data_IF_295235746721
#
_entry.id   IF_295235746721
#
_cell.length_a   1.000
_cell.length_b   1.000
_cell.length_c   1.000
_cell.angle_alpha   90.00
_cell.angle_beta   90.00
_cell.angle_gamma   90.00
#
_symmetry.space_group_name_H-M   'P 1'
#
loop_
_entity.id
_entity.type
_entity.pdbx_description
1 polymer ?
#
# COMPACT_ATOMS: atom_id res chain seq x y z
N UNK A 1 -230.38 -78.44 76.76
CA UNK A 1 -229.49 -77.34 75.26
C UNK A 1 -229.15 -79.09 75.05
N UNK A 2 -229.34 -79.89 74.31
CA UNK A 2 -228.77 -81.33 74.61
C UNK A 2 -229.12 -82.30 72.96
N UNK A 3 -230.42 -82.02 72.22
CA UNK A 3 -230.64 -81.89 70.74
C UNK A 3 -229.11 -82.10 69.70
N UNK A 4 -228.48 -80.55 69.89
CA UNK A 4 -227.37 -80.80 68.61
C UNK A 4 -226.43 -81.64 68.94
N UNK A 5 -225.79 -82.29 70.08
CA UNK A 5 -224.61 -82.85 70.55
C UNK A 5 -225.31 -84.07 70.15
N UNK A 6 -226.72 -85.06 69.80
CA UNK A 6 -226.94 -86.00 69.11
C UNK A 6 -226.32 -86.22 67.85
N UNK A 7 -227.12 -85.19 66.93
CA UNK A 7 -227.13 -85.67 65.71
C UNK A 7 -225.44 -85.01 65.28
N UNK A 8 -224.88 -84.51 65.51
CA UNK A 8 -223.39 -84.63 65.86
C UNK A 8 -222.76 -85.88 65.87
N UNK A 9 -222.74 -86.59 66.81
CA UNK A 9 -222.61 -87.92 67.70
C UNK A 9 -223.24 -89.19 66.12
N UNK A 10 -224.52 -88.91 66.03
CA UNK A 10 -225.04 -89.52 64.96
C UNK A 10 -224.35 -89.44 63.39
N UNK A 11 -224.21 -88.39 63.24
CA UNK A 11 -222.92 -87.96 62.09
C UNK A 11 -221.88 -88.16 62.04
N UNK A 12 -221.32 -88.41 62.76
CA UNK A 12 -219.86 -89.21 63.08
C UNK A 12 -220.45 -90.75 63.09
N UNK A 13 -221.08 -91.41 63.27
CA UNK A 13 -220.69 -92.92 63.38
C UNK A 13 -220.85 -93.20 62.20
N UNK A 14 -222.13 -92.50 61.43
CA UNK A 14 -222.26 -92.98 59.84
C UNK A 14 -220.87 -92.61 59.38
N UNK A 15 -220.32 -91.73 59.21
CA UNK A 15 -219.25 -90.89 58.62
C UNK A 15 -217.61 -92.24 58.97
N UNK A 16 -218.32 -92.60 60.11
CA UNK A 16 -216.72 -93.55 60.54
C UNK A 16 -217.04 -95.17 60.01
N UNK A 17 -218.89 -95.40 59.99
CA UNK A 17 -219.07 -96.48 59.17
C UNK A 17 -218.81 -96.59 57.56
N UNK A 18 -219.08 -95.59 56.76
CA UNK A 18 -218.53 -95.75 55.26
C UNK A 18 -217.21 -95.51 55.05
N UNK A 19 -216.50 -95.10 56.35
CA UNK A 19 -214.61 -95.04 56.34
C UNK A 19 -214.33 -96.61 56.24
N UNK A 20 -214.91 -97.66 57.28
CA UNK A 20 -214.27 -98.50 57.42
C UNK A 20 -214.42 -99.71 56.09
N UNK A 21 -215.38 -99.41 54.85
CA UNK A 21 -215.71 -100.22 54.16
C UNK A 21 -214.70 -99.95 52.64
N UNK A 22 -214.03 -98.81 52.48
CA UNK A 22 -213.47 -98.06 51.79
C UNK A 22 -212.00 -98.68 52.16
N UNK A 23 -211.32 -99.15 53.26
CA UNK A 23 -209.97 -99.31 53.21
C UNK A 23 -209.87 -100.78 52.61
N UNK A 24 -210.32 -101.91 52.61
CA UNK A 24 -209.90 -103.46 52.45
C UNK A 24 -209.35 -103.08 50.62
N UNK A 25 -210.08 -102.15 50.19
CA UNK A 25 -209.87 -102.00 48.42
C UNK A 25 -208.62 -101.22 48.02
N UNK A 26 -208.20 -100.16 48.69
CA UNK A 26 -207.18 -99.46 48.84
C UNK A 26 -205.33 -101.01 48.80
N UNK A 27 -206.07 -101.56 50.07
CA UNK A 27 -204.56 -102.34 50.66
C UNK A 27 -204.49 -103.50 49.30
N UNK A 28 -205.17 -104.66 48.76
CA UNK A 28 -205.27 -105.19 47.85
C UNK A 28 -204.68 -105.28 46.55
N UNK A 29 -204.67 -103.43 46.30
CA UNK A 29 -204.12 -102.78 45.41
C UNK A 29 -202.58 -102.55 44.94
N UNK A 30 -202.29 -102.22 46.56
CA UNK A 30 -201.35 -101.73 47.01
C UNK A 30 -200.03 -102.93 46.97
N UNK A 31 -200.83 -104.08 47.56
CA UNK A 31 -200.04 -105.50 48.15
C UNK A 31 -199.48 -106.23 46.76
N UNK A 32 -200.11 -105.94 45.77
CA UNK A 32 -199.92 -106.54 44.13
C UNK A 32 -198.96 -105.58 43.09
N UNK A 33 -198.26 -104.41 43.33
CA UNK A 33 -197.89 -103.74 42.96
C UNK A 33 -196.24 -103.36 43.70
N UNK A 34 -196.39 -104.11 44.85
CA UNK A 34 -194.89 -104.39 45.40
C UNK A 34 -194.54 -105.71 45.31
N UNK A 35 -194.97 -106.39 45.27
CA UNK A 35 -194.79 -108.20 44.80
C UNK A 35 -194.02 -108.15 43.49
N UNK A 36 -194.67 -107.40 42.75
CA UNK A 36 -194.23 -107.47 41.00
C UNK A 36 -192.94 -106.60 40.84
N UNK A 37 -192.47 -105.61 41.90
CA UNK A 37 -191.34 -104.97 41.97
C UNK A 37 -189.97 -105.64 42.60
N UNK A 38 -190.60 -106.80 43.31
CA UNK A 38 -189.77 -107.49 44.60
C UNK A 38 -189.31 -108.79 43.54
N UNK A 39 -189.98 -109.22 43.06
CA UNK A 39 -189.76 -110.54 41.65
C UNK A 39 -188.80 -109.66 40.70
N UNK A 40 -188.60 -108.70 40.42
CA UNK A 40 -187.38 -108.56 39.21
C UNK A 40 -186.22 -107.74 40.15
N UNK A 41 -186.47 -107.95 41.23
CA UNK A 41 -185.41 -107.46 42.09
C UNK A 41 -184.25 -108.49 42.95
N UNK A 42 -184.76 -109.40 42.88
CA UNK A 42 -184.07 -110.83 43.05
C UNK A 42 -184.14 -111.69 42.32
N UNK A 43 -182.63 -111.75 41.93
CA UNK A 43 -181.96 -112.60 41.45
C UNK A 43 -181.92 -114.55 42.05
N UNK A 44 -182.52 -115.26 41.16
CA UNK A 44 -182.89 -117.01 41.88
C UNK A 44 -182.09 -118.09 40.79
N UNK A 45 -181.03 -117.62 40.03
CA UNK A 45 -180.55 -118.58 39.36
C UNK A 45 -179.28 -118.61 39.63
N UNK A 46 -178.60 -120.21 39.88
CA UNK A 46 -177.05 -120.38 40.16
C UNK A 46 -176.09 -120.01 39.15
N UNK A 47 -176.68 -119.91 37.75
CA UNK A 47 -176.01 -119.88 36.65
C UNK A 47 -175.51 -118.55 36.65
N UNK A 48 -176.65 -117.45 37.28
CA UNK A 48 -176.14 -116.03 37.33
C UNK A 48 -175.36 -115.77 38.16
N UNK A 49 -175.17 -116.56 39.72
CA UNK A 49 -173.77 -116.53 40.27
C UNK A 49 -172.67 -116.64 39.86
N UNK A 50 -172.86 -118.03 39.31
CA UNK A 50 -171.26 -118.54 39.03
C UNK A 50 -170.74 -117.41 37.91
N UNK A 51 -171.69 -117.24 36.48
CA UNK A 51 -171.24 -116.15 35.81
C UNK A 51 -170.76 -114.68 36.05
N UNK A 52 -171.36 -114.42 37.16
CA UNK A 52 -170.71 -113.39 37.84
C UNK A 52 -169.49 -113.56 38.71
N UNK A 53 -169.37 -114.73 39.39
CA UNK A 53 -167.58 -114.97 40.01
C UNK A 53 -166.91 -115.23 38.93
N UNK A 54 -167.01 -115.86 37.76
CA UNK A 54 -166.17 -116.07 36.65
C UNK A 54 -165.89 -114.70 36.01
N UNK A 55 -167.13 -113.57 35.79
CA UNK A 55 -166.98 -112.40 35.42
C UNK A 55 -165.68 -111.63 36.49
N UNK A 56 -165.86 -111.62 37.61
CA UNK A 56 -164.97 -111.40 38.46
C UNK A 56 -163.84 -111.49 38.24
N UNK A 57 -163.40 -112.95 38.24
CA UNK A 57 -162.02 -113.59 38.04
C UNK A 57 -161.51 -113.22 37.05
N UNK A 58 -162.41 -113.06 35.52
CA UNK A 58 -161.73 -112.59 34.01
C UNK A 58 -161.37 -110.93 34.95
N UNK A 59 -162.41 -110.14 35.32
CA UNK A 59 -162.23 -108.53 35.39
C UNK A 59 -161.04 -108.26 36.49
N UNK A 60 -160.42 -109.41 37.37
CA UNK A 60 -159.73 -109.13 38.09
C UNK A 60 -158.09 -109.97 37.10
N UNK A 61 -158.21 -111.10 36.76
CA UNK A 61 -156.97 -111.42 35.91
C UNK A 61 -156.62 -110.19 34.59
N UNK A 62 -157.71 -109.93 33.84
CA UNK A 62 -157.43 -109.07 32.73
C UNK A 62 -157.29 -107.55 33.39
N UNK A 63 -157.46 -106.80 34.70
CA UNK A 63 -156.72 -105.87 35.09
C UNK A 63 -155.45 -105.77 35.88
N UNK A 64 -155.65 -107.59 36.50
CA UNK A 64 -153.85 -107.72 36.47
C UNK A 64 -152.99 -107.50 35.58
N UNK A 65 -153.42 -108.28 34.48
CA UNK A 65 -152.53 -108.18 33.42
C UNK A 65 -152.36 -107.00 33.07
N UNK A 66 -153.55 -106.11 32.82
CA UNK A 66 -153.19 -104.59 31.76
C UNK A 66 -152.30 -103.98 33.18
N UNK A 67 -152.60 -104.34 34.36
CA UNK A 67 -151.55 -103.74 35.42
C UNK A 67 -149.92 -104.17 34.92
N UNK A 68 -149.81 -105.19 34.81
CA UNK A 68 -148.57 -105.97 35.01
C UNK A 68 -147.84 -105.07 33.59
N UNK A 69 -148.95 -105.31 32.31
CA UNK A 69 -148.37 -105.00 30.96
C UNK A 69 -148.02 -103.41 30.96
N UNK A 70 -148.50 -102.38 31.77
CA UNK A 70 -148.22 -101.17 31.90
C UNK A 70 -147.07 -101.17 33.11
N UNK A 71 -147.17 -101.38 33.79
CA UNK A 71 -145.70 -101.56 34.26
C UNK A 71 -144.51 -101.94 33.92
N UNK A 72 -144.32 -103.16 32.68
CA UNK A 72 -143.35 -103.46 32.12
C UNK A 72 -143.43 -102.40 30.86
N UNK A 73 -144.56 -101.19 30.25
CA UNK A 73 -144.35 -100.72 29.45
C UNK A 73 -143.60 -99.47 30.62
N UNK A 74 -144.41 -98.81 32.13
CA UNK A 74 -143.16 -98.25 32.44
C UNK A 74 -141.95 -98.48 32.35
N UNK A 75 -141.46 -99.62 33.28
CA UNK A 75 -140.22 -99.99 33.56
C UNK A 75 -139.26 -100.38 31.80
N UNK A 76 -140.04 -100.22 30.43
CA UNK A 76 -139.44 -100.36 29.56
C UNK A 76 -139.15 -98.87 29.17
N UNK A 77 -140.26 -97.82 29.24
CA UNK A 77 -139.72 -96.56 29.54
C UNK A 77 -138.63 -95.96 30.26
N UNK A 78 -138.90 -96.03 31.25
CA UNK A 78 -137.47 -95.81 32.19
C UNK A 78 -136.57 -96.19 31.95
N UNK A 79 -135.82 -97.57 31.70
CA UNK A 79 -134.80 -98.19 31.25
C UNK A 79 -134.54 -97.46 30.46
N UNK A 80 -135.30 -97.15 29.19
CA UNK A 80 -134.43 -96.44 27.93
C UNK A 80 -134.25 -94.56 28.35
N UNK A 81 -135.30 -94.21 28.75
CA UNK A 81 -135.34 -93.05 29.30
C UNK A 81 -134.20 -92.57 30.31
N UNK A 82 -133.60 -93.87 30.84
CA UNK A 82 -132.45 -93.76 31.89
C UNK A 82 -130.68 -93.92 30.90
N UNK A 83 -131.08 -94.36 30.00
CA UNK A 83 -129.76 -94.83 29.00
C UNK A 83 -129.85 -93.21 28.31
N UNK A 84 -130.80 -93.19 27.76
CA UNK A 84 -130.90 -91.38 26.91
C UNK A 84 -130.30 -90.45 27.88
N UNK A 85 -130.68 -90.47 29.33
CA UNK A 85 -129.73 -89.60 29.51
C UNK A 85 -128.71 -90.05 30.08
N UNK A 86 -128.06 -90.97 30.35
CA UNK A 86 -126.80 -91.55 30.44
C UNK A 86 -125.92 -91.04 28.93
N UNK A 87 -126.53 -91.37 28.03
CA UNK A 87 -125.93 -90.87 26.39
C UNK A 87 -125.73 -89.24 26.79
N UNK A 88 -126.93 -88.62 26.89
CA UNK A 88 -126.53 -87.13 26.63
C UNK A 88 -125.59 -86.62 28.05
N UNK A 89 -125.63 -87.51 29.35
CA UNK A 89 -124.60 -86.64 30.56
C UNK A 89 -123.32 -87.29 29.96
N UNK A 90 -123.18 -88.68 28.85
CA UNK A 90 -121.60 -88.53 28.13
C UNK A 90 -121.44 -87.37 26.98
N UNK A 91 -122.07 -87.21 26.38
CA UNK A 91 -121.89 -86.18 25.37
C UNK A 91 -121.73 -84.65 26.05
N UNK A 92 -122.80 -84.32 27.48
CA UNK A 92 -122.05 -83.21 27.99
C UNK A 92 -121.10 -83.22 28.57
N UNK A 93 -120.49 -84.71 29.44
CA UNK A 93 -118.73 -84.50 29.89
C UNK A 93 -117.45 -84.16 28.73
N UNK A 94 -118.02 -84.97 27.47
CA UNK A 94 -117.23 -84.69 26.22
C UNK A 94 -116.88 -83.30 25.78
N UNK A 95 -118.09 -82.42 25.66
CA UNK A 95 -118.48 -81.05 25.54
C UNK A 95 -117.88 -80.38 26.33
N UNK A 96 -117.97 -80.35 27.50
CA UNK A 96 -117.26 -80.08 28.49
C UNK A 96 -115.74 -80.16 28.67
N UNK A 97 -115.02 -81.03 28.47
CA UNK A 97 -113.82 -81.20 28.31
C UNK A 97 -113.66 -80.31 26.99
N UNK A 98 -113.71 -80.69 26.06
CA UNK A 98 -113.62 -80.04 24.67
C UNK A 98 -113.68 -77.96 25.02
N UNK A 99 -114.55 -78.19 25.62
CA UNK A 99 -114.86 -76.38 26.48
C UNK A 99 -113.80 -75.82 26.89
N UNK A 100 -113.54 -76.82 28.19
CA UNK A 100 -112.14 -76.57 28.62
C UNK A 100 -111.17 -76.71 27.65
N UNK A 101 -110.66 -77.57 27.20
CA UNK A 101 -109.32 -77.62 25.98
C UNK A 101 -109.31 -75.99 25.29
N UNK A 102 -110.53 -75.98 24.52
CA UNK A 102 -110.90 -74.42 23.83
C UNK A 102 -110.57 -73.20 24.80
N UNK A 103 -111.30 -73.14 25.76
CA UNK A 103 -110.93 -71.78 26.80
C UNK A 103 -109.50 -71.92 27.08
N UNK A 104 -108.81 -72.98 27.47
CA UNK A 104 -107.43 -73.08 27.97
C UNK A 104 -106.54 -72.46 26.50
N UNK A 105 -106.71 -72.85 25.43
CA UNK A 105 -106.51 -72.32 24.30
C UNK A 105 -106.27 -70.97 23.95
N UNK A 106 -107.74 -70.54 24.32
CA UNK A 106 -108.11 -68.92 23.88
C UNK A 106 -107.10 -68.02 24.73
N UNK A 107 -107.00 -68.71 25.98
CA UNK A 107 -106.02 -67.88 26.81
C UNK A 107 -104.63 -68.32 27.19
N UNK A 108 -104.16 -69.01 26.55
CA UNK A 108 -103.14 -69.16 25.79
C UNK A 108 -102.87 -68.12 24.41
N UNK A 109 -103.42 -68.64 23.78
CA UNK A 109 -103.64 -66.92 23.09
C UNK A 109 -103.65 -65.24 23.04
N UNK A 110 -104.18 -65.14 24.00
CA UNK A 110 -104.62 -64.00 24.11
C UNK A 110 -103.29 -63.75 25.21
N UNK A 111 -102.57 -64.56 25.64
CA UNK A 111 -101.46 -64.24 26.82
C UNK A 111 -99.97 -64.17 25.53
N UNK A 112 -99.79 -64.98 24.33
CA UNK A 112 -99.52 -64.70 23.34
C UNK A 112 -99.29 -63.48 22.68
N UNK A 113 -100.77 -63.17 22.36
CA UNK A 113 -101.28 -61.70 21.34
C UNK A 113 -100.67 -60.68 22.48
N UNK A 114 -101.20 -60.80 23.51
CA UNK A 114 -100.14 -59.32 24.88
C UNK A 114 -98.82 -59.28 24.63
N UNK A 115 -98.27 -60.54 24.59
CA UNK A 115 -96.85 -60.45 24.47
C UNK A 115 -96.67 -59.97 23.18
N UNK A 116 -96.61 -60.60 22.41
CA UNK A 116 -96.41 -59.96 21.12
C UNK A 116 -96.83 -58.29 21.04
N UNK A 117 -97.83 -57.90 21.38
CA UNK A 117 -97.93 -56.35 21.22
C UNK A 117 -96.88 -55.84 21.99
N UNK A 118 -96.84 -55.85 23.43
CA UNK A 118 -95.89 -55.67 24.33
C UNK A 118 -94.30 -55.82 23.26
N UNK A 119 -93.67 -56.91 22.61
CA UNK A 119 -92.77 -56.90 22.03
C UNK A 119 -92.87 -56.02 21.23
N UNK A 120 -93.49 -55.72 20.74
CA UNK A 120 -93.85 -54.91 19.07
C UNK A 120 -94.05 -53.57 19.24
N UNK A 121 -94.55 -53.12 20.28
CA UNK A 121 -94.14 -51.83 21.28
C UNK A 121 -93.13 -51.36 21.67
N UNK A 122 -92.36 -52.20 22.22
CA UNK A 122 -91.00 -52.16 22.80
C UNK A 122 -90.35 -51.77 21.90
N UNK A 123 -89.99 -52.79 20.39
CA UNK A 123 -89.70 -52.33 19.18
C UNK A 123 -89.82 -51.20 17.92
N UNK A 124 -91.07 -50.82 18.37
CA UNK A 124 -91.33 -49.37 17.72
C UNK A 124 -90.66 -48.34 18.62
N UNK A 125 -90.65 -48.39 20.08
CA UNK A 125 -90.02 -47.55 21.07
C UNK A 125 -88.65 -47.22 20.30
N UNK A 126 -88.03 -48.67 20.52
CA UNK A 126 -86.47 -48.55 20.04
C UNK A 126 -86.19 -48.32 19.04
N UNK A 127 -87.11 -48.92 18.42
CA UNK A 127 -87.12 -48.05 16.14
C UNK A 127 -87.22 -46.31 16.40
N UNK A 128 -87.96 -45.64 17.12
CA UNK A 128 -88.16 -44.47 17.30
C UNK A 128 -86.74 -43.76 18.05
N UNK A 129 -86.53 -44.17 18.98
CA UNK A 129 -85.37 -44.10 19.64
C UNK A 129 -84.03 -43.90 18.52
N UNK A 130 -83.75 -45.18 18.06
CA UNK A 130 -82.86 -45.44 17.24
C UNK A 130 -82.92 -44.45 15.59
N UNK A 131 -83.81 -43.85 15.36
CA UNK A 131 -84.40 -43.15 14.29
C UNK A 131 -84.09 -41.47 14.85
N UNK A 132 -84.41 -40.98 15.60
CA UNK A 132 -84.24 -39.81 16.86
C UNK A 132 -82.47 -39.91 16.82
N UNK A 133 -81.58 -40.92 17.00
CA UNK A 133 -79.96 -40.96 17.00
C UNK A 133 -79.62 -40.55 15.73
N UNK A 134 -79.78 -41.32 14.89
CA UNK A 134 -79.13 -41.44 13.37
C UNK A 134 -79.97 -39.94 13.24
N UNK A 135 -80.74 -39.05 13.05
CA UNK A 135 -81.32 -37.72 12.85
C UNK A 135 -80.14 -37.15 13.53
N UNK A 136 -80.06 -37.18 14.72
CA UNK A 136 -78.90 -36.40 15.36
C UNK A 136 -77.70 -36.34 14.97
N UNK A 137 -77.21 -37.70 14.61
CA UNK A 137 -75.67 -38.13 13.98
C UNK A 137 -75.86 -37.60 12.59
N UNK A 138 -76.37 -37.04 11.50
CA UNK A 138 -76.99 -36.72 10.83
C UNK A 138 -76.57 -35.55 10.64
N UNK A 139 -77.24 -34.77 11.40
CA UNK A 139 -77.42 -33.24 11.87
C UNK A 139 -75.58 -33.08 12.20
N UNK A 140 -75.25 -33.64 13.12
CA UNK A 140 -73.88 -33.45 13.27
C UNK A 140 -73.28 -33.47 12.30
N UNK A 141 -73.08 -34.58 11.45
CA UNK A 141 -72.21 -34.79 10.46
C UNK A 141 -72.45 -33.54 9.36
N UNK A 142 -73.25 -33.23 9.52
CA UNK A 142 -73.53 -32.23 8.33
C UNK A 142 -73.04 -30.71 8.82
N UNK A 143 -73.40 -30.59 10.39
CA UNK A 143 -72.80 -29.81 10.54
C UNK A 143 -71.24 -29.53 11.09
N UNK A 144 -70.36 -31.04 10.83
CA UNK A 144 -68.92 -30.63 10.80
C UNK A 144 -68.70 -30.83 9.71
N UNK A 145 -69.59 -31.38 8.85
CA UNK A 145 -68.72 -31.11 7.15
C UNK A 145 -68.96 -29.37 6.83
N UNK A 146 -70.23 -28.57 7.43
CA UNK A 146 -70.16 -27.03 7.22
C UNK A 146 -68.31 -26.29 7.68
N UNK A 147 -68.12 -26.92 8.57
CA UNK A 147 -67.15 -26.24 9.60
C UNK A 147 -65.88 -27.14 8.77
N UNK A 148 -65.53 -28.14 8.44
CA UNK A 148 -64.49 -28.80 7.44
C UNK A 148 -64.48 -27.48 5.88
N UNK A 149 -65.87 -27.07 5.47
CA UNK A 149 -65.83 -26.31 4.74
C UNK A 149 -65.13 -25.24 4.80
N UNK A 150 -65.37 -24.54 6.03
CA UNK A 150 -65.18 -23.10 6.49
C UNK A 150 -63.13 -23.10 7.02
N UNK A 151 -63.16 -24.29 7.77
CA UNK A 151 -61.54 -24.30 7.79
C UNK A 151 -60.95 -24.34 6.38
N UNK A 152 -61.19 -25.25 5.57
CA UNK A 152 -60.59 -25.36 4.18
C UNK A 152 -60.30 -24.18 3.18
N UNK A 153 -61.60 -23.10 3.45
CA UNK A 153 -61.67 -22.23 3.13
C UNK A 153 -60.70 -20.89 3.43
N UNK A 154 -60.74 -21.06 4.86
CA UNK A 154 -59.77 -20.25 5.86
C UNK A 154 -58.01 -20.56 5.43
N UNK A 155 -57.99 -21.93 5.25
CA UNK A 155 -56.84 -22.33 5.00
C UNK A 155 -56.35 -21.73 3.50
N UNK A 156 -57.00 -21.85 2.29
CA UNK A 156 -56.80 -21.13 1.24
C UNK A 156 -56.74 -20.00 1.32
N UNK A 157 -57.27 -19.34 1.81
CA UNK A 157 -57.33 -17.63 2.08
C UNK A 157 -55.77 -17.69 2.84
N UNK A 158 -55.43 -18.38 3.54
CA UNK A 158 -54.47 -17.89 4.73
C UNK A 158 -53.15 -18.79 3.49
N UNK A 159 -53.07 -19.94 3.09
CA UNK A 159 -51.84 -19.62 1.42
C UNK A 159 -51.83 -18.80 0.32
N UNK A 160 -53.15 -18.11 0.61
CA UNK A 160 -52.79 -17.50 -1.10
C UNK A 160 -52.29 -15.92 -0.15
N UNK A 161 -52.73 -15.37 1.01
CA UNK A 161 -52.11 -14.52 1.69
C UNK A 161 -50.52 -14.99 2.38
N UNK A 162 -49.92 -15.85 2.33
CA UNK A 162 -48.23 -16.49 1.97
C UNK A 162 -47.70 -16.56 1.16
N UNK A 163 -48.49 -17.12 -0.12
CA UNK A 163 -47.73 -16.93 -1.27
C UNK A 163 -48.19 -15.35 -1.88
N UNK A 164 -48.67 -14.23 -1.35
CA UNK A 164 -48.85 -13.11 -1.85
C UNK A 164 -47.14 -12.21 -1.09
N UNK A 165 -47.37 -12.87 0.64
CA UNK A 165 -46.47 -11.85 1.10
C UNK A 165 -44.45 -12.62 0.84
N UNK A 166 -44.49 -13.85 0.36
CA UNK A 166 -43.80 -14.20 -0.15
C UNK A 166 -43.15 -13.61 -1.35
N UNK A 167 -43.77 -13.58 -2.41
CA UNK A 167 -43.62 -12.52 -3.44
C UNK A 167 -43.40 -11.42 -3.13
N UNK A 168 -44.01 -10.42 -2.09
CA UNK A 168 -43.37 -9.42 -1.96
C UNK A 168 -41.89 -9.46 -0.85
N UNK A 169 -41.61 -10.14 -0.31
CA UNK A 169 -40.49 -10.72 0.14
C UNK A 169 -39.68 -11.35 -0.26
N UNK A 170 -39.92 -11.27 -1.86
CA UNK A 170 -38.79 -11.68 -2.77
C UNK A 170 -38.33 -10.37 -3.54
N UNK A 171 -39.30 -9.70 -3.81
CA UNK A 171 -39.82 -8.27 -4.62
C UNK A 171 -38.53 -7.46 -3.52
N UNK A 172 -39.20 -7.57 -2.46
CA UNK A 172 -38.11 -6.73 -1.40
C UNK A 172 -36.83 -7.08 -1.17
N UNK A 173 -36.40 -8.12 -1.17
CA UNK A 173 -34.91 -9.15 -1.24
C UNK A 173 -34.14 -8.11 -2.80
N UNK A 174 -34.78 -8.07 -3.60
CA UNK A 174 -34.50 -7.87 -5.05
C UNK A 174 -34.23 -6.02 -4.91
N UNK A 175 -35.17 -5.11 -4.21
CA UNK A 175 -34.97 -3.97 -4.10
C UNK A 175 -33.69 -3.86 -3.24
N UNK A 176 -33.37 -4.52 -1.95
CA UNK A 176 -32.24 -4.55 -0.89
C UNK A 176 -31.26 -4.82 -1.76
N UNK A 177 -30.87 -6.23 -3.05
CA UNK A 177 -29.68 -6.44 -3.15
C UNK A 177 -29.43 -5.24 -4.35
N UNK A 178 -30.51 -4.47 -5.37
CA UNK A 178 -30.48 -3.48 -5.90
C UNK A 178 -29.79 -1.87 -4.96
N UNK A 179 -30.12 -2.24 -3.67
CA UNK A 179 -29.82 -0.51 -3.02
C UNK A 179 -28.37 -1.04 -3.07
N UNK A 180 -28.01 -1.99 -1.91
CA UNK A 180 -27.00 -2.77 -2.06
C UNK A 180 -25.83 -2.72 -3.28
N UNK A 181 -26.13 -3.13 -4.48
CA UNK A 181 -25.23 -2.99 -5.51
C UNK A 181 -24.82 -1.18 -5.62
N UNK A 182 -26.05 -0.81 -5.89
CA UNK A 182 -25.56 1.30 -5.49
C UNK A 182 -25.27 1.49 -4.72
N UNK A 183 -24.82 1.02 -3.04
CA UNK A 183 -24.13 1.62 -2.21
C UNK A 183 -22.57 1.47 -2.45
N UNK A 184 -22.39 -0.05 -3.18
CA UNK A 184 -21.25 -0.48 -3.24
C UNK A 184 -20.62 -0.26 -4.59
N UNK A 185 -21.56 0.54 -5.67
CA UNK A 185 -20.95 1.61 -6.98
C UNK A 185 -20.76 3.14 -6.43
N UNK A 186 -21.35 3.91 -5.54
CA UNK A 186 -21.03 4.91 -4.79
C UNK A 186 -20.03 4.91 -3.93
N UNK A 187 -19.47 3.73 -3.34
CA UNK A 187 -18.60 3.61 -2.50
C UNK A 187 -17.53 3.45 -3.50
N UNK A 188 -16.78 2.37 -4.75
CA UNK A 188 -16.23 2.63 -5.61
C UNK A 188 -15.97 3.86 -6.14
N UNK A 189 -16.84 4.67 -6.46
CA UNK A 189 -16.97 6.12 -7.29
C UNK A 189 -16.18 6.87 -6.53
N UNK A 190 -16.22 6.95 -4.98
CA UNK A 190 -16.15 7.66 -3.72
C UNK A 190 -14.71 7.33 -3.27
N UNK A 191 -14.25 6.22 -3.37
CA UNK A 191 -12.66 5.12 -3.67
C UNK A 191 -12.18 6.00 -4.55
N UNK A 192 -12.79 6.13 -5.76
CA UNK A 192 -11.82 6.61 -7.19
C UNK A 192 -11.98 8.13 -6.98
N UNK A 193 -12.57 8.84 -6.46
CA UNK A 193 -12.50 10.22 -6.14
C UNK A 193 -11.17 10.92 -5.10
N UNK A 194 -11.11 10.03 -4.22
CA UNK A 194 -10.35 9.96 -3.11
C UNK A 194 -8.91 9.65 -3.98
N UNK A 195 -9.05 8.54 -4.33
CA UNK A 195 -7.59 8.10 -5.40
C UNK A 195 -7.13 9.48 -6.52
N UNK A 196 -8.02 10.01 -6.99
CA UNK A 196 -7.94 10.68 -7.28
C UNK A 196 -7.37 12.12 -6.77
N UNK A 197 -8.15 13.04 -5.67
CA UNK A 197 -7.87 13.78 -5.12
C UNK A 197 -6.26 13.33 -4.50
N UNK A 198 -5.61 12.09 -3.91
CA UNK A 198 -4.51 12.12 -3.56
C UNK A 198 -3.26 12.09 -4.53
N UNK A 199 -4.20 11.74 -5.73
CA UNK A 199 -2.84 11.83 -6.87
C UNK A 199 -2.86 13.56 -6.88
N UNK A 200 -3.90 14.17 -7.65
CA UNK A 200 -3.79 16.02 -7.67
C UNK A 200 -3.25 16.44 -6.54
N UNK A 201 -3.23 15.51 -5.44
CA UNK A 201 -2.29 16.55 -4.01
C UNK A 201 -0.78 16.12 -4.04
N UNK A 202 -0.35 14.89 -4.58
CA UNK A 202 0.81 14.36 -4.64
C UNK A 202 1.73 14.84 -5.96
N UNK A 203 0.87 15.30 -7.40
CA UNK A 203 0.87 16.57 -8.22
C UNK A 203 1.17 17.64 -7.73
N UNK A 204 0.45 18.36 -7.23
CA UNK A 204 0.49 19.88 -6.66
C UNK A 204 1.56 19.61 -6.01
N UNK A 205 2.06 18.73 -4.74
CA UNK A 205 3.55 18.69 -3.99
C UNK A 205 4.77 18.60 -5.05
N UNK A 206 4.75 17.38 -5.81
CA UNK A 206 5.50 17.78 -6.92
C UNK A 206 5.89 19.01 -7.37
N UNK A 207 4.84 19.71 -7.93
CA UNK A 207 4.80 20.61 -8.85
C UNK A 207 5.41 22.13 -7.64
N UNK A 208 5.13 22.04 -6.51
CA UNK A 208 5.94 22.61 -5.69
C UNK A 208 7.05 22.45 -5.25
N UNK A 209 7.45 21.04 -5.45
CA UNK A 209 9.00 21.13 -4.75
C UNK A 209 9.50 21.70 -6.40
N UNK A 210 9.48 21.33 -7.64
CA UNK A 210 10.12 21.77 -8.21
C UNK A 210 9.88 23.33 -8.71
N UNK A 211 8.89 24.12 -8.43
CA UNK A 211 9.17 25.45 -7.99
C UNK A 211 9.99 25.95 -7.37
N UNK A 212 9.90 25.32 -6.10
CA UNK A 212 11.43 25.46 -5.11
C UNK A 212 12.49 25.42 -5.89
N UNK A 213 12.51 23.87 -6.47
CA UNK A 213 14.03 23.90 -6.96
C UNK A 213 14.20 24.97 -7.84
N UNK A 214 13.34 25.49 -8.61
CA UNK A 214 13.42 26.33 -9.88
C UNK A 214 13.69 27.13 -9.09
N UNK A 215 13.29 28.39 -7.96
CA UNK A 215 13.53 29.16 -7.34
C UNK A 215 14.91 28.81 -7.00
N UNK A 216 15.82 27.64 -6.21
CA UNK A 216 17.17 27.76 -5.84
C UNK A 216 18.03 27.98 -7.20
N UNK A 217 17.31 27.47 -8.08
CA UNK A 217 18.25 27.47 -9.36
C UNK A 217 18.42 29.13 -9.61
N UNK A 218 17.58 29.81 -9.67
CA UNK A 218 17.07 30.93 -9.98
C UNK A 218 17.92 32.06 -9.07
N UNK A 219 17.80 31.77 -7.65
CA UNK A 219 19.05 32.45 -6.65
C UNK A 219 20.22 31.90 -6.72
N UNK A 220 20.62 30.93 -7.39
CA UNK A 220 21.95 30.43 -7.70
C UNK A 220 22.00 30.98 -8.75
N UNK A 221 21.65 31.34 -9.71
CA UNK A 221 22.10 31.72 -11.09
C UNK A 221 21.85 33.37 -10.74
N UNK A 222 21.46 34.26 -9.60
CA UNK A 222 21.41 35.27 -9.33
C UNK A 222 22.73 35.95 -8.72
N UNK A 223 23.34 34.47 -7.68
CA UNK A 223 24.22 34.49 -7.03
C UNK A 223 25.58 34.85 -8.20
N UNK A 224 25.42 33.76 -9.10
CA UNK A 224 26.50 33.64 -10.19
C UNK A 224 26.60 35.14 -10.86
N UNK A 225 25.42 36.02 -11.24
CA UNK A 225 25.46 36.75 -11.99
C UNK A 225 25.68 37.78 -10.89
N UNK A 226 25.77 38.27 -9.56
CA UNK A 226 26.35 39.02 -9.12
C UNK A 226 27.99 38.73 -8.55
N UNK A 227 28.69 37.81 -8.99
CA UNK A 227 29.89 37.26 -8.58
C UNK A 227 30.31 37.48 -10.33
N UNK A 228 29.80 37.17 -10.84
CA UNK A 228 30.39 37.68 -12.51
C UNK A 228 30.32 39.36 -12.93
N UNK A 229 29.67 39.95 -12.14
CA UNK A 229 29.60 41.46 -12.39
C UNK A 229 30.68 41.84 -11.49
N UNK A 230 30.58 41.19 -10.03
CA UNK A 230 32.02 41.59 -9.29
C UNK A 230 33.13 41.84 -10.12
N UNK A 231 33.24 40.43 -10.79
CA UNK A 231 34.42 40.38 -11.46
C UNK A 231 34.53 40.87 -12.87
N UNK A 232 33.47 41.51 -13.38
CA UNK A 232 33.37 41.86 -14.43
C UNK A 232 33.69 43.95 -14.06
N UNK A 233 33.69 44.15 -12.40
CA UNK A 233 34.10 45.13 -12.40
C UNK A 233 35.43 45.12 -11.75
N UNK A 234 36.22 44.23 -11.56
CA UNK A 234 37.34 43.63 -11.44
C UNK A 234 38.02 43.96 -12.50
N UNK A 235 37.99 43.52 -13.66
CA UNK A 235 38.43 43.50 -14.80
C UNK A 235 38.18 45.08 -15.41
N UNK A 236 37.38 45.49 -15.17
CA UNK A 236 37.11 46.93 -15.80
C UNK A 236 38.32 47.78 -15.17
N UNK A 237 38.43 47.78 -13.98
CA UNK A 237 39.32 48.32 -12.90
C UNK A 237 40.95 47.67 -13.78
N UNK A 238 40.99 47.08 -13.89
CA UNK A 238 42.21 46.33 -14.19
C UNK A 238 42.69 47.08 -15.67
N UNK A 239 41.65 46.61 -16.68
CA UNK A 239 41.44 47.39 -18.03
C UNK A 239 41.77 49.11 -17.93
N UNK A 240 41.26 49.49 -17.06
CA UNK A 240 41.39 51.19 -16.23
C UNK A 240 42.90 51.40 -16.00
N UNK A 241 43.49 50.58 -15.18
CA UNK A 241 44.83 50.51 -14.78
C UNK A 241 45.78 50.18 -16.14
N UNK A 242 45.68 49.14 -17.26
CA UNK A 242 46.29 48.87 -18.03
C UNK A 242 45.74 50.10 -19.20
N UNK A 243 44.98 50.66 -19.14
CA UNK A 243 44.75 52.14 -20.23
C UNK A 243 45.53 53.21 -19.48
N UNK A 244 45.27 53.32 -18.13
CA UNK A 244 46.15 54.74 -17.90
C UNK A 244 47.68 54.05 -17.87
N UNK A 245 48.01 52.57 -17.80
CA UNK A 245 49.35 52.40 -18.25
C UNK A 245 49.83 52.54 -19.73
N UNK A 246 49.23 52.71 -20.32
CA UNK A 246 49.36 52.67 -21.79
C UNK A 246 49.41 53.92 -22.32
N UNK A 247 48.50 54.86 -21.13
CA UNK A 247 48.53 56.40 -21.64
C UNK A 247 49.67 57.01 -21.04
N UNK A 248 50.27 56.92 -19.93
CA UNK A 248 51.63 56.92 -19.63
C UNK A 248 52.67 56.56 -20.38
N UNK A 249 52.45 55.35 -20.95
CA UNK A 249 53.67 54.90 -22.08
C UNK A 249 53.54 55.70 -22.89
N UNK A 250 52.22 56.27 -23.68
CA UNK A 250 52.21 57.08 -24.71
C UNK A 250 52.58 58.46 -25.10
N UNK A 251 52.62 59.05 -23.42
CA UNK A 251 52.90 59.93 -23.29
C UNK A 251 54.34 60.18 -23.11
N UNK A 252 55.10 58.87 -22.47
CA UNK A 252 56.76 59.28 -22.63
C UNK A 252 57.19 58.60 -23.80
N UNK A 253 56.35 58.08 -24.70
CA UNK A 253 56.62 57.97 -26.05
C UNK A 253 56.37 59.18 -27.10
N UNK A 254 55.61 60.32 -26.47
CA UNK A 254 55.51 61.87 -27.00
C UNK A 254 56.66 62.74 -26.40
N UNK A 255 56.82 62.33 -25.17
CA UNK A 255 58.16 62.95 -24.16
C UNK A 255 59.37 62.64 -25.19
N UNK A 256 60.11 61.08 -25.41
CA UNK A 256 61.06 60.63 -26.33
C UNK A 256 60.53 60.90 -27.83
N UNK A 257 59.63 61.55 -28.70
CA UNK A 257 59.55 62.08 -29.69
C UNK A 257 60.02 63.42 -30.30
N UNK A 258 59.40 64.48 -28.77
CA UNK A 258 60.10 65.52 -28.99
C UNK A 258 61.67 65.59 -28.78
N UNK A 259 62.03 64.66 -27.55
CA UNK A 259 63.59 65.29 -27.83
C UNK A 259 64.50 64.45 -28.75
N UNK A 260 63.51 63.12 -29.37
CA UNK A 260 64.15 63.54 -31.13
C UNK A 260 63.96 64.25 -31.87
N UNK A 261 62.65 64.88 -31.90
CA UNK A 261 62.59 65.98 -32.89
C UNK A 261 63.75 66.87 -32.26
N UNK A 262 63.97 67.69 -30.97
CA UNK A 262 65.05 68.80 -30.52
C UNK A 262 66.40 67.97 -31.14
N UNK A 263 66.51 66.28 -30.97
CA UNK A 263 67.82 65.74 -31.52
C UNK A 263 67.93 66.22 -32.99
N UNK A 264 66.97 66.06 -33.73
CA UNK A 264 67.15 66.27 -35.49
C UNK A 264 67.18 67.92 -35.41
N UNK A 265 66.82 69.00 -34.66
CA UNK A 265 67.12 70.20 -35.14
C UNK A 265 68.34 70.26 -34.47
N UNK A 266 69.01 70.23 -33.69
CA UNK A 266 70.44 70.09 -33.13
C UNK A 266 71.01 69.65 -33.89
N UNK A 267 70.98 68.32 -34.73
CA UNK A 267 71.77 67.67 -35.89
C UNK A 267 71.44 68.52 -37.49
N UNK A 268 70.52 69.15 -37.52
CA UNK A 268 70.15 70.25 -38.65
C UNK A 268 71.35 71.57 -38.59
N UNK A 269 71.28 71.94 -37.45
CA UNK A 269 72.34 73.41 -36.65
C UNK A 269 73.48 72.83 -37.18
N UNK A 270 73.65 71.51 -36.69
CA UNK A 270 75.19 71.12 -36.48
C UNK A 270 75.37 70.91 -38.24
N UNK A 271 74.57 70.61 -39.32
CA UNK A 271 75.33 70.56 -40.54
C UNK A 271 75.20 71.81 -41.50
N UNK A 272 74.56 72.58 -41.07
CA UNK A 272 74.62 73.76 -41.62
C UNK A 272 75.87 74.87 -40.99
N UNK A 273 76.19 74.48 -39.88
CA UNK A 273 77.60 74.73 -39.16
C UNK A 273 78.54 74.33 -40.36
N UNK A 274 78.60 73.21 -40.73
CA UNK A 274 79.64 72.88 -41.44
C UNK A 274 79.40 73.16 -42.52
N UNK A 275 78.74 73.02 -43.54
CA UNK A 275 78.74 73.88 -44.85
C UNK A 275 78.75 75.04 -44.97
N UNK A 276 78.70 75.92 -43.69
CA UNK A 276 79.51 77.01 -43.80
C UNK A 276 81.25 77.15 -43.73
N UNK A 277 81.40 76.13 -42.43
CA UNK A 277 82.68 76.04 -42.29
C UNK A 277 83.74 75.74 -43.66
N UNK A 278 82.63 74.19 -45.13
CA UNK A 278 83.58 73.82 -46.10
C UNK A 278 83.76 75.26 -46.72
N UNK A 279 82.49 76.55 -46.83
CA UNK A 279 82.73 77.89 -48.21
C UNK A 279 83.95 78.08 -47.21
N UNK A 280 84.68 78.40 -46.43
CA UNK A 280 85.32 79.04 -45.96
C UNK A 280 86.80 78.63 -45.89
N UNK A 281 86.93 76.98 -46.17
CA UNK A 281 87.68 76.19 -46.56
C UNK A 281 88.20 76.29 -48.27
N UNK A 282 87.19 76.22 -48.57
CA UNK A 282 87.03 76.95 -50.66
C UNK A 282 87.86 78.35 -50.76
N UNK A 283 87.29 79.43 -50.07
CA UNK A 283 88.03 80.46 -49.86
C UNK A 283 89.37 81.01 -49.87
N UNK A 284 90.00 79.58 -48.74
CA UNK A 284 91.38 79.92 -48.68
C UNK A 284 92.28 78.78 -49.71
N UNK A 285 91.54 78.14 -50.54
CA UNK A 285 92.12 77.21 -50.95
C UNK A 285 92.45 77.57 -52.45
N UNK A 286 91.72 79.39 -53.11
CA UNK A 286 92.19 79.49 -54.02
C UNK A 286 92.86 80.77 -53.73
N UNK A 287 93.01 80.98 -53.21
CA UNK A 287 94.35 82.43 -52.11
C UNK A 287 95.16 81.33 -52.33
N UNK A 288 95.71 80.50 -51.86
CA UNK A 288 96.79 79.69 -51.75
C UNK A 288 97.01 79.07 -53.67
N UNK A 289 96.44 78.55 -54.35
CA UNK A 289 96.89 78.25 -55.50
C UNK A 289 97.21 79.43 -56.25
N UNK A 290 97.28 80.70 -55.75
CA UNK A 290 97.93 81.90 -56.25
C UNK A 290 99.06 82.20 -55.88
N UNK A 291 99.72 81.85 -54.69
CA UNK A 291 100.88 82.51 -54.14
C UNK A 291 102.06 81.09 -54.03
N UNK A 292 102.03 79.80 -54.31
CA UNK A 292 103.42 79.14 -54.12
C UNK A 292 103.57 78.22 -55.23
N UNK A 293 104.70 78.88 -56.33
CA UNK A 293 105.62 78.74 -57.09
C UNK A 293 106.88 78.49 -56.68
N UNK A 294 107.76 77.70 -55.89
CA UNK A 294 109.23 77.34 -55.92
C UNK A 294 109.52 76.96 -54.37
N UNK A 295 109.76 76.14 -54.61
CA UNK A 295 110.66 74.96 -53.18
C UNK A 295 111.46 74.07 -53.88
N UNK A 296 112.16 73.56 -54.43
CA UNK A 296 112.36 72.27 -54.93
C UNK A 296 113.57 72.40 -54.60
N UNK A 297 114.28 73.49 -54.42
CA UNK A 297 115.48 73.14 -54.01
C UNK A 297 116.54 73.03 -52.86
N UNK A 298 115.06 72.90 -51.73
CA UNK A 298 116.27 72.73 -50.44
C UNK A 298 115.73 71.08 -49.82
N UNK A 299 114.62 70.32 -50.78
CA UNK A 299 114.12 69.18 -50.47
C UNK A 299 115.42 68.24 -51.16
N UNK A 300 116.07 68.86 -52.60
CA UNK A 300 117.26 67.91 -53.24
C UNK A 300 118.74 68.07 -52.06
N UNK A 301 118.92 69.19 -51.41
CA UNK A 301 120.28 69.52 -50.88
C UNK A 301 120.28 68.65 -49.60
N UNK A 302 118.96 68.59 -49.04
CA UNK A 302 118.76 67.63 -47.79
C UNK A 302 118.94 66.31 -47.93
N UNK A 303 118.67 65.81 -49.33
CA UNK A 303 119.00 64.20 -50.00
C UNK A 303 120.24 63.74 -49.92
N UNK A 304 121.15 65.19 -50.51
CA UNK A 304 122.87 64.72 -51.19
C UNK A 304 123.77 64.69 -49.51
N UNK A 305 123.27 65.45 -48.53
CA UNK A 305 123.65 65.57 -47.16
C UNK A 305 123.48 64.30 -46.11
N UNK A 306 122.21 63.92 -46.94
CA UNK A 306 121.56 62.15 -45.90
C UNK A 306 122.88 61.47 -46.66
N UNK A 307 122.75 61.04 -47.73
CA UNK A 307 123.34 60.06 -48.47
C UNK A 307 125.22 59.89 -48.00
N UNK A 308 125.78 60.83 -48.06
CA UNK A 308 126.87 61.15 -47.87
C UNK A 308 127.38 60.96 -46.06
N UNK A 309 126.40 60.87 -45.33
CA UNK A 309 126.57 60.84 -43.79
C UNK A 309 126.21 59.28 -43.91
N UNK A 310 125.42 58.64 -44.32
CA UNK A 310 124.63 57.14 -44.84
C UNK A 310 125.85 56.37 -44.91
N UNK A 311 126.73 56.93 -46.04
CA UNK A 311 128.05 56.25 -46.79
C UNK A 311 129.15 55.59 -45.18
N UNK A 312 129.59 57.64 -45.13
CA UNK A 312 130.67 57.29 -43.69
C UNK A 312 130.47 56.34 -42.78
N UNK A 313 128.71 56.13 -42.10
CA UNK A 313 128.04 55.57 -41.15
C UNK A 313 128.33 53.99 -41.64
N UNK A 314 127.84 53.85 -42.82
CA UNK A 314 127.80 52.33 -43.19
C UNK A 314 129.15 52.03 -43.03
N UNK A 315 130.34 52.19 -43.53
CA UNK A 315 131.82 51.49 -43.62
C UNK A 315 132.25 51.97 -42.05
N UNK A 316 131.91 52.82 -41.03
CA UNK A 316 132.32 52.48 -40.04
C UNK A 316 131.66 51.70 -39.21
N UNK A 317 130.11 51.33 -39.39
CA UNK A 317 129.53 50.04 -38.59
C UNK A 317 129.40 48.85 -39.43
N UNK A 318 130.54 48.52 -40.70
CA UNK A 318 130.77 47.20 -41.17
C UNK A 318 132.29 46.84 -40.45
N UNK A 319 133.48 48.12 -40.31
CA UNK A 319 134.57 47.80 -39.73
C UNK A 319 133.82 47.12 -37.82
N UNK A 320 132.80 48.47 -37.29
CA UNK A 320 132.68 47.88 -35.92
C UNK A 320 131.82 46.38 -35.31
N UNK A 321 130.76 46.01 -37.46
CA UNK A 321 130.10 44.60 -36.88
C UNK A 321 131.15 43.78 -37.34
N UNK A 322 132.26 43.50 -37.53
CA UNK A 322 133.38 42.54 -38.33
C UNK A 322 133.64 42.16 -37.12
N UNK A 323 134.38 43.07 -36.18
CA UNK A 323 134.92 42.97 -34.56
C UNK A 323 133.85 43.06 -33.37
N UNK A 324 132.77 43.20 -33.71
CA UNK A 324 131.75 42.70 -32.80
C UNK A 324 131.55 41.08 -32.80
N UNK A 325 131.57 40.86 -33.61
CA UNK A 325 131.03 39.55 -34.26
C UNK A 325 132.57 38.36 -33.57
N UNK A 326 133.24 38.18 -34.22
CA UNK A 326 134.66 38.11 -33.87
C UNK A 326 134.57 38.08 -32.32
N UNK A 327 134.22 39.04 -31.61
CA UNK A 327 134.71 39.12 -29.90
C UNK A 327 133.45 38.71 -29.28
N UNK A 328 132.33 38.47 -30.31
CA UNK A 328 130.73 38.17 -29.17
C UNK A 328 131.20 36.24 -29.57
N UNK A 329 131.36 35.44 -30.70
CA UNK A 329 132.32 34.55 -30.92
C UNK A 329 132.96 34.06 -29.87
N UNK A 330 134.28 34.86 -29.69
CA UNK A 330 134.99 34.29 -28.34
C UNK A 330 134.35 34.40 -27.03
N UNK A 331 133.72 35.28 -26.85
CA UNK A 331 133.29 35.53 -25.71
C UNK A 331 132.01 34.06 -25.03
N UNK A 332 131.57 33.92 -26.29
CA UNK A 332 130.35 32.79 -25.86
C UNK A 332 131.47 31.17 -25.81
N UNK A 333 132.72 31.52 -26.80
CA UNK A 333 133.56 30.02 -26.65
C UNK A 333 134.30 30.22 -25.27
N UNK A 334 134.61 31.33 -24.57
CA UNK A 334 134.38 31.59 -23.15
C UNK A 334 133.78 31.53 -21.94
N UNK A 335 132.68 32.03 -22.25
CA UNK A 335 131.23 31.69 -21.49
C UNK A 335 130.89 30.05 -21.31
N UNK A 336 131.51 29.43 -22.06
CA UNK A 336 130.80 27.89 -21.96
C UNK A 336 132.32 27.17 -21.04
N UNK A 337 133.48 28.12 -21.45
CA UNK A 337 134.33 27.53 -20.26
C UNK A 337 134.21 27.97 -18.98
N UNK A 338 133.80 29.20 -18.75
CA UNK A 338 133.43 29.73 -17.61
C UNK A 338 132.47 29.12 -16.51
N UNK A 339 131.05 28.77 -17.33
CA UNK A 339 130.09 28.42 -16.74
C UNK A 339 130.36 27.09 -16.07
N UNK A 340 131.55 26.39 -16.28
CA UNK A 340 132.08 25.25 -15.37
C UNK A 340 133.25 25.57 -14.41
N UNK A 341 133.78 27.01 -14.43
CA UNK A 341 134.56 27.10 -13.26
C UNK A 341 133.74 27.83 -12.36
N UNK A 342 132.70 28.29 -12.70
CA UNK A 342 131.73 29.19 -11.83
C UNK A 342 131.06 28.23 -11.49
N UNK A 343 130.98 26.62 -11.48
CA UNK A 343 130.36 26.13 -10.53
C UNK A 343 131.45 25.15 -9.41
N UNK A 344 132.66 25.57 -9.82
CA UNK A 344 133.74 25.12 -9.15
C UNK A 344 134.42 26.34 -8.10
N UNK A 345 134.13 27.51 -8.78
CA UNK A 345 134.34 28.83 -7.61
C UNK A 345 133.03 29.51 -6.76
N UNK A 346 131.91 28.09 -6.55
CA UNK A 346 130.69 28.37 -5.54
C UNK A 346 131.40 27.30 -4.21
N UNK A 347 132.38 26.42 -4.55
CA UNK A 347 132.28 25.29 -3.80
C UNK A 347 134.26 26.19 -3.25
N UNK A 348 135.03 26.45 -3.81
CA UNK A 348 136.03 26.64 -3.65
C UNK A 348 135.90 28.30 -2.29
N UNK A 349 134.71 29.21 -2.95
CA UNK A 349 134.54 30.17 -1.57
C UNK A 349 134.07 30.13 -0.14
N UNK A 350 133.12 28.64 0.02
CA UNK A 350 132.95 28.24 1.38
C UNK A 350 134.03 27.86 2.28
N UNK A 351 135.40 27.07 1.52
CA UNK A 351 136.12 26.73 2.64
C UNK A 351 137.64 27.14 2.73
N UNK A 352 137.66 28.69 2.09
CA UNK A 352 138.51 29.05 2.22
C UNK A 352 138.69 30.62 3.37
N UNK A 353 137.18 30.88 3.56
CA UNK A 353 136.74 32.04 4.59
C UNK A 353 136.59 31.56 5.67
N UNK A 354 136.92 30.00 6.06
CA UNK A 354 136.75 29.65 7.42
C UNK A 354 137.65 28.77 7.85
N UNK A 355 139.14 29.26 6.94
CA UNK A 355 140.18 28.28 7.30
C UNK A 355 140.93 29.77 7.62
N UNK A 356 140.69 31.49 7.09
CA UNK A 356 141.76 32.71 7.03
C UNK A 356 140.72 33.35 8.83
N UNK A 357 139.87 32.48 9.62
CA UNK A 357 139.48 33.12 10.68
C UNK A 357 140.03 32.50 12.10
N UNK A 358 140.62 31.32 11.79
CA UNK A 358 141.25 29.92 12.47
C UNK A 358 142.92 30.73 12.83
N UNK A 359 143.70 30.73 11.23
CA UNK A 359 144.90 31.45 11.41
C UNK A 359 145.69 32.66 12.08
N UNK A 360 144.93 33.38 12.06
CA UNK A 360 144.53 34.58 13.05
C UNK A 360 144.38 34.57 14.42
N UNK A 361 143.82 33.45 14.51
CA UNK A 361 143.72 33.77 16.43
C UNK A 361 144.56 32.95 16.83
N UNK A 362 145.28 31.87 16.22
CA UNK A 362 146.27 31.08 17.00
C UNK A 362 147.83 31.30 16.88
N UNK A 363 148.08 32.50 16.30
CA UNK A 363 149.65 32.56 15.77
C UNK A 363 149.65 33.75 16.78
N UNK A 364 148.82 34.54 17.29
CA UNK A 364 148.83 36.05 18.22
C UNK A 364 149.33 35.03 19.61
N UNK A 365 149.13 33.45 19.94
CA UNK A 365 149.18 32.98 21.15
C UNK A 365 150.45 32.35 21.20
N UNK A 366 151.87 32.44 20.84
CA UNK A 366 152.39 31.73 20.69
C UNK A 366 153.84 31.91 21.33
N UNK A 367 154.21 32.92 20.53
CA UNK A 367 155.50 34.18 20.88
C UNK A 367 155.69 35.23 21.13
N UNK A 368 155.99 35.63 22.77
CA UNK A 368 156.53 36.69 22.94
C UNK A 368 157.75 37.59 23.36
N UNK A 369 158.36 38.20 24.21
CA UNK A 369 158.61 39.11 23.81
C UNK A 369 159.58 39.80 22.48
N UNK A 370 160.26 39.00 21.88
CA UNK A 370 160.94 39.47 20.98
C UNK A 370 160.91 38.38 19.44
N UNK A 371 160.00 38.74 18.66
CA UNK A 371 159.57 37.53 17.48
C UNK A 371 159.10 38.13 15.95
N UNK A 372 159.58 37.64 15.02
CA UNK A 372 159.79 38.37 13.49
C UNK A 372 158.65 39.06 13.22
N UNK A 373 157.10 38.42 13.44
CA UNK A 373 156.10 38.82 12.56
C UNK A 373 155.53 39.82 13.37
N UNK A 374 156.09 40.90 14.43
CA UNK A 374 155.80 42.55 14.79
C UNK A 374 156.65 43.32 14.19
N UNK A 375 157.79 43.23 13.45
CA UNK A 375 159.01 43.69 12.86
C UNK A 375 158.82 43.79 11.46
N UNK A 376 157.84 42.88 11.05
CA UNK A 376 157.77 42.21 9.74
C UNK A 376 156.01 42.51 9.55
N UNK A 377 155.41 43.74 9.15
CA UNK A 377 155.37 44.31 8.78
C UNK A 377 154.99 45.75 8.81
N UNK A 378 155.21 46.16 9.61
CA UNK A 378 155.33 47.70 10.41
C UNK A 378 156.31 48.89 9.44
N UNK A 379 157.83 48.05 8.60
CA UNK A 379 158.69 48.42 7.43
C UNK A 379 157.28 48.27 6.06
N UNK A 380 156.92 50.08 5.87
CA UNK A 380 156.84 50.90 4.76
C UNK A 380 157.68 50.78 3.62
N UNK A 381 157.60 50.14 2.36
CA UNK A 381 158.19 50.63 0.91
C UNK A 381 157.52 52.55 0.65
N UNK A 382 157.74 53.53 1.48
CA UNK A 382 158.22 54.38 0.93
C UNK A 382 157.60 54.32 -0.79
N UNK A 383 157.17 55.96 -0.75
CA UNK A 383 157.01 56.20 -1.63
C UNK A 383 158.44 56.79 -2.05
N UNK A 384 159.03 56.81 -3.67
CA UNK A 384 159.52 57.96 -4.01
C UNK A 384 159.19 58.48 -4.95
N UNK A 385 158.70 59.69 -5.42
CA UNK A 385 159.23 60.67 -5.67
C UNK A 385 159.50 61.32 -7.01
N UNK A 386 159.54 62.25 -7.64
CA UNK A 386 159.82 63.39 -8.27
C UNK A 386 159.00 63.49 -9.27
N UNK A 387 158.71 65.53 -9.49
CA UNK A 387 159.16 66.74 -8.32
C UNK A 387 158.49 68.08 -8.98
N UNK A 388 158.17 68.78 -8.09
CA UNK A 388 158.22 69.78 -8.24
C UNK A 388 157.36 71.00 -9.32
N UNK A 389 156.69 71.76 -9.26
CA UNK A 389 156.76 72.75 -7.79
C UNK A 389 156.14 73.90 -7.89
N UNK A 390 155.42 74.61 -6.78
CA UNK A 390 155.88 75.68 -6.78
C UNK A 390 153.97 76.82 -7.30
N UNK A 391 153.77 77.94 -6.71
CA UNK A 391 152.80 78.11 -5.99
C UNK A 391 151.56 79.35 -5.89
N UNK A 392 150.85 79.25 -5.50
CA UNK A 392 150.45 81.10 -4.67
C UNK A 392 148.63 80.90 -4.56
N UNK A 393 148.32 81.62 -3.38
CA UNK A 393 147.71 82.51 -2.95
C UNK A 393 146.82 82.88 -4.48
N UNK A 394 145.09 82.91 -3.32
CA UNK A 394 144.95 83.87 -2.96
C UNK A 394 143.69 84.95 -3.52
N UNK A 395 142.39 84.95 -3.12
CA UNK A 395 141.67 85.27 -2.25
C UNK A 395 141.06 86.69 -2.87
N UNK A 396 139.82 87.02 -2.82
CA UNK A 396 138.87 88.15 -2.42
C UNK A 396 138.65 88.86 -4.11
N UNK A 397 137.30 89.27 -3.67
CA UNK A 397 136.73 90.44 -4.52
C UNK A 397 135.87 90.60 -5.97
N UNK A 398 134.30 90.58 -5.99
CA UNK A 398 134.32 91.93 -6.52
C UNK A 398 133.97 91.33 -7.83
N UNK A 399 132.71 91.56 -8.04
CA UNK A 399 131.58 92.12 -9.24
C UNK A 399 131.90 91.90 -10.93
N UNK A 400 130.88 91.00 -11.22
CA UNK A 400 130.28 91.31 -12.67
C UNK A 400 131.09 90.75 -13.66
N UNK A 401 131.51 91.12 -14.45
CA UNK A 401 129.31 91.06 -15.90
C UNK A 401 129.65 89.83 -16.74
N UNK A 402 128.70 89.94 -17.42
CA UNK A 402 128.55 89.19 -19.10
C UNK A 402 127.50 89.19 -19.97
N UNK A 403 127.13 89.55 -20.73
CA UNK A 403 127.06 89.86 -21.57
C UNK A 403 127.26 88.93 -22.44
N UNK A 404 126.47 88.51 -23.79
CA UNK A 404 126.17 89.60 -24.52
C UNK A 404 125.06 88.82 -25.59
N UNK A 405 124.29 89.97 -26.39
CA UNK A 405 124.67 90.41 -27.69
C UNK A 405 123.76 89.44 -29.15
N UNK A 406 123.37 90.18 -29.74
CA UNK A 406 122.71 91.10 -30.31
C UNK A 406 121.62 90.99 -31.35
N UNK A 407 121.06 92.12 -31.69
CA UNK A 407 120.71 92.74 -32.89
C UNK A 407 121.15 91.76 -34.29
N UNK A 408 119.92 92.04 -35.25
CA UNK A 408 119.02 93.38 -35.78
C UNK A 408 120.39 93.73 -36.86
N UNK A 409 120.07 93.02 -38.30
CA UNK A 409 120.55 93.88 -39.29
C UNK A 409 122.26 92.86 -39.53
N UNK A 410 122.19 92.64 -40.74
CA UNK A 410 123.45 92.36 -41.38
C UNK A 410 123.47 91.91 -42.24
N UNK A 411 123.94 92.86 -43.29
CA UNK A 411 123.80 92.75 -44.67
C UNK A 411 124.84 91.60 -45.23
N UNK A 412 124.61 91.70 -46.57
CA UNK A 412 124.70 90.50 -47.82
C UNK A 412 126.27 90.02 -47.60
N UNK A 413 127.58 90.57 -47.15
CA UNK A 413 128.47 90.24 -47.35
C UNK A 413 128.80 88.91 -45.92
N UNK A 414 128.48 89.34 -44.79
CA UNK A 414 128.53 87.77 -43.54
C UNK A 414 128.05 86.74 -43.90
N UNK A 415 127.08 87.01 -44.92
CA UNK A 415 126.13 85.46 -45.11
C UNK A 415 127.05 84.86 -46.24
N UNK A 416 128.07 85.63 -47.13
CA UNK A 416 128.99 84.93 -47.54
C UNK A 416 130.10 84.03 -47.26
N UNK A 417 130.50 84.43 -45.56
CA UNK A 417 131.70 83.89 -45.23
C UNK A 417 131.62 82.87 -44.62
N UNK A 418 130.76 82.55 -43.49
CA UNK A 418 131.10 81.86 -42.12
C UNK A 418 130.24 80.18 -42.51
N UNK A 419 129.65 80.17 -44.17
CA UNK A 419 129.41 79.08 -44.47
C UNK A 419 131.09 78.18 -44.81
N UNK A 420 131.66 78.06 -44.24
CA UNK A 420 133.38 77.97 -44.20
C UNK A 420 133.54 77.25 -43.20
N UNK A 421 133.34 77.52 -42.02
CA UNK A 421 133.26 77.11 -40.53
C UNK A 421 131.94 76.24 -40.13
N UNK A 422 131.55 74.68 -40.50
CA UNK A 422 132.19 73.59 -39.82
C UNK A 422 131.68 73.70 -38.43
N UNK A 423 131.15 72.83 -38.28
CA UNK A 423 131.74 71.43 -37.71
C UNK A 423 131.62 71.60 -36.71
N UNK A 424 132.25 70.09 -35.74
CA UNK A 424 132.04 70.19 -34.22
C UNK A 424 130.58 70.64 -33.70
N UNK A 425 130.12 69.67 -33.72
CA UNK A 425 129.71 68.87 -32.59
C UNK A 425 128.18 68.39 -32.52
N UNK A 426 127.42 67.27 -32.61
CA UNK A 426 127.95 66.12 -31.19
C UNK A 426 126.58 66.96 -30.26
N UNK A 427 125.51 65.92 -30.57
CA UNK A 427 126.05 64.56 -29.55
C UNK A 427 124.45 64.56 -28.89
N UNK A 428 124.50 63.54 -28.90
CA UNK A 428 123.20 62.39 -28.03
C UNK A 428 121.81 62.72 -27.31
N UNK A 429 120.88 62.09 -27.14
CA UNK A 429 120.86 60.81 -27.17
C UNK A 429 119.55 59.97 -27.01
N UNK A 430 119.14 59.12 -27.97
CA UNK A 430 119.20 57.82 -27.13
C UNK A 430 118.20 57.49 -26.30
N UNK A 431 117.00 56.48 -26.09
CA UNK A 431 117.33 55.51 -27.52
C UNK A 431 115.71 54.57 -26.95
#
# INVERSE_FOLDING_TARGET
MIEPIMYAAIGFLISMLCGLMIVPLVHNRAVRLTTRRMEAATPLSMAEIQADKDQLRAEFAMSARRLEMSVDQLKSKTTSQLAELGKKTDAINRMKIELGEKNAAIFALEAREKAMKEQLRATEEEFSAKTELLRNAEQALTDKQGLLGKINAELSDRSMTADSRQIELVAVRTQVEELKNRVGDAAREFAATEARLAQERNQSETVTRELTDARGRVENLSQRVTDLDRQLIVQVKEAEMLGNRVTDLETRLATQGKLLAEREFENGQLKQANAAAERTVQELREEIAATSGGKSSVLEKLRQEKAAVEEQLRIARDERGKLQRDINAIQQQAESSWATERMENALLRERINDIAAEVAKLAIQLEGPNSAIEAMLAAEPTVPAKAAAKPANGAANGVSPGSGMPEGGGTLAERIRALQSHASRARQQGA
#
